data_IF_223492446011
#
_entry.id   IF_223492446011
#
_cell.length_a   1.000
_cell.length_b   1.000
_cell.length_c   1.000
_cell.angle_alpha   90.00
_cell.angle_beta   90.00
_cell.angle_gamma   90.00
#
_symmetry.space_group_name_H-M   'P 1'
#
loop_
_entity.id
_entity.type
_entity.pdbx_description
1 polymer ?
#
# COMPACT_ATOMS: atom_id res chain seq x y z
N UNK A 1 -17.66 21.84 -13.30
CA UNK A 1 -18.69 22.46 -12.09
C UNK A 1 -17.96 22.31 -10.89
N UNK A 2 -16.89 22.98 -10.49
CA UNK A 2 -16.16 23.17 -9.22
C UNK A 2 -17.18 23.29 -8.11
N UNK A 3 -16.87 21.71 -7.23
CA UNK A 3 -17.79 21.79 -5.74
C UNK A 3 -17.19 22.55 -5.33
N UNK A 4 -17.47 23.70 -5.04
CA UNK A 4 -16.98 24.59 -3.76
C UNK A 4 -17.49 23.46 -2.60
N UNK A 5 -16.63 22.46 -2.37
CA UNK A 5 -16.32 22.19 -0.88
C UNK A 5 -15.70 23.36 0.47
N UNK A 6 -16.85 23.55 0.67
CA UNK A 6 -16.91 24.80 1.97
C UNK A 6 -16.70 23.69 2.67
N UNK A 7 -15.58 24.21 3.64
CA UNK A 7 -15.18 22.86 5.09
C UNK A 7 -15.69 21.95 5.55
N UNK A 8 -15.90 20.81 4.83
CA UNK A 8 -17.04 19.75 5.64
C UNK A 8 -15.97 19.54 6.44
N UNK A 9 -16.91 19.53 8.02
CA UNK A 9 -15.55 18.99 9.43
C UNK A 9 -16.99 17.22 9.78
N UNK A 10 -15.58 16.62 9.73
CA UNK A 10 -16.05 15.29 10.54
C UNK A 10 -16.07 15.20 11.57
N UNK A 11 -16.90 14.48 12.32
CA UNK A 11 -17.05 14.16 13.60
C UNK A 11 -17.27 15.38 14.39
N UNK A 12 -17.75 17.00 13.88
CA UNK A 12 -16.92 18.16 14.88
C UNK A 12 -15.42 18.33 14.94
N UNK A 13 -14.82 17.24 14.30
CA UNK A 13 -13.40 17.79 14.87
C UNK A 13 -12.18 18.05 13.10
N UNK A 14 -12.61 17.33 12.41
CA UNK A 14 -11.93 16.87 11.16
C UNK A 14 -12.49 17.91 10.43
N UNK A 15 -11.47 19.13 9.95
CA UNK A 15 -11.98 20.30 9.27
C UNK A 15 -10.98 19.47 7.53
N UNK A 16 -12.02 18.97 6.55
CA UNK A 16 -11.31 18.70 5.08
C UNK A 16 -10.79 20.10 4.86
N UNK A 17 -9.69 20.11 3.87
CA UNK A 17 -9.27 21.05 3.45
C UNK A 17 -8.91 20.82 1.72
N UNK A 18 -8.07 19.58 1.34
CA UNK A 18 -8.26 19.58 -0.19
C UNK A 18 -7.82 18.06 -0.39
N UNK A 19 -8.32 17.71 -1.50
CA UNK A 19 -8.11 16.33 -2.01
C UNK A 19 -6.64 16.29 -2.33
N UNK A 20 -6.30 15.01 -1.77
CA UNK A 20 -4.60 14.69 -1.85
C UNK A 20 -4.49 13.38 -3.27
N UNK A 21 -5.64 12.26 -3.11
CA UNK A 21 -6.03 11.28 -3.72
C UNK A 21 -7.65 10.78 -3.72
N UNK A 22 -7.96 10.09 -5.06
CA UNK A 22 -8.97 9.37 -4.89
C UNK A 22 -8.84 8.43 -6.22
N UNK A 23 -9.82 6.94 -5.40
CA UNK A 23 -9.15 5.72 -5.77
C UNK A 23 -10.58 5.13 -5.94
N UNK A 24 -10.63 3.38 -5.88
CA UNK A 24 -11.81 2.65 -5.93
C UNK A 24 -12.48 2.42 -4.75
N UNK A 25 -11.35 2.26 -3.59
CA UNK A 25 -12.17 2.51 -2.26
C UNK A 25 -12.55 4.12 -1.50
N UNK A 26 -12.32 4.97 -2.10
CA UNK A 26 -12.44 6.14 -1.78
C UNK A 26 -11.61 7.49 -1.97
N UNK A 27 -11.58 8.25 -0.88
CA UNK A 27 -10.36 9.87 -1.19
C UNK A 27 -9.69 9.73 0.10
N UNK A 28 -8.86 10.40 0.12
CA UNK A 28 -7.73 10.79 0.88
C UNK A 28 -7.79 12.51 0.79
N UNK A 29 -7.95 12.98 1.58
CA UNK A 29 -8.26 14.59 2.12
C UNK A 29 -7.01 14.60 3.26
N UNK A 30 -6.38 15.86 2.91
CA UNK A 30 -5.89 17.18 3.40
C UNK A 30 -6.76 17.28 4.65
N UNK A 31 -6.84 17.64 6.02
CA UNK A 31 -7.44 18.17 7.09
C UNK A 31 -7.32 18.76 8.22
N UNK A 32 -7.51 19.18 9.17
CA UNK A 32 -7.42 19.80 10.37
C UNK A 32 -7.51 19.05 11.17
N UNK A 33 -7.23 18.47 12.30
CA UNK A 33 -7.48 18.10 13.64
C UNK A 33 -8.18 19.66 14.92
N UNK A 34 -8.88 19.76 14.63
CA UNK A 34 -9.14 21.35 15.33
C UNK A 34 -9.14 21.32 17.02
N UNK A 35 -9.22 19.76 17.36
CA UNK A 35 -8.88 19.79 18.84
C UNK A 35 -7.52 19.96 19.11
N UNK A 36 -6.26 19.33 18.42
CA UNK A 36 -5.48 19.40 18.59
C UNK A 36 -4.24 19.82 17.77
N UNK A 37 -5.13 20.94 17.10
CA UNK A 37 -4.52 22.10 16.17
C UNK A 37 -3.28 21.80 15.44
N UNK A 38 -3.66 20.55 14.31
CA UNK A 38 -2.60 19.97 13.46
C UNK A 38 -2.95 19.43 12.11
N UNK A 39 -2.26 18.77 11.29
CA UNK A 39 -2.01 18.62 9.94
C UNK A 39 -2.68 16.98 10.20
N UNK A 40 -3.52 17.24 9.38
CA UNK A 40 -3.57 14.75 9.58
C UNK A 40 -4.24 14.68 7.92
N UNK A 41 -3.84 13.25 7.39
CA UNK A 41 -4.82 12.74 6.21
C UNK A 41 -5.95 11.99 7.05
N UNK A 42 -6.99 12.53 6.00
CA UNK A 42 -8.32 11.68 6.25
C UNK A 42 -8.88 10.81 5.01
N UNK A 43 -8.88 9.69 5.36
CA UNK A 43 -9.78 8.84 4.30
C UNK A 43 -10.69 8.59 4.42
N UNK A 44 -11.55 8.56 3.23
CA UNK A 44 -12.97 8.25 3.40
C UNK A 44 -13.53 7.29 2.77
N UNK A 45 -14.07 6.61 3.74
CA UNK A 45 -14.90 5.30 2.59
C UNK A 45 -16.13 6.07 1.39
N UNK A 46 -15.84 4.74 0.47
CA UNK A 46 -17.17 5.32 -0.68
C UNK A 46 -18.43 5.33 -0.02
N UNK A 47 -19.36 5.87 -0.60
CA UNK A 47 -20.46 5.67 0.12
C UNK A 47 -21.65 4.51 -0.03
N UNK A 48 -20.94 3.89 -1.20
CA UNK A 48 -21.86 2.99 -2.05
C UNK A 48 -21.39 1.57 -1.08
N UNK A 49 -19.79 1.33 -0.94
CA UNK A 49 -19.20 0.63 0.18
C UNK A 49 -19.28 0.29 1.49
N UNK A 50 -20.21 1.50 2.16
CA UNK A 50 -20.46 1.89 3.12
C UNK A 50 -21.80 1.44 3.44
N UNK A 51 -22.62 0.92 2.22
CA UNK A 51 -24.08 0.44 2.64
C UNK A 51 -24.07 -1.25 2.98
N UNK A 52 -22.40 -1.36 2.86
CA UNK A 52 -21.85 -3.06 3.13
C UNK A 52 -21.68 -3.01 4.70
N UNK A 53 -22.61 -4.18 5.39
CA UNK A 53 -21.99 -3.89 6.91
C UNK A 53 -20.50 -4.53 7.12
N UNK A 54 -20.39 -5.75 6.04
CA UNK A 54 -18.93 -6.64 6.00
C UNK A 54 -17.77 -5.64 6.27
N UNK A 55 -18.48 -4.63 5.32
CA UNK A 55 -16.98 -3.73 4.76
C UNK A 55 -16.91 -2.41 5.28
N UNK A 56 -17.29 -2.02 6.15
CA UNK A 56 -17.41 -1.18 7.44
C UNK A 56 -16.93 -2.23 8.81
N UNK A 57 -17.61 -3.01 8.88
CA UNK A 57 -16.50 -4.12 10.13
C UNK A 57 -14.89 -4.37 9.58
N UNK A 58 -14.87 -4.60 8.31
CA UNK A 58 -13.37 -5.01 7.50
C UNK A 58 -12.50 -3.49 7.65
N UNK A 59 -13.11 -2.70 7.75
CA UNK A 59 -12.55 -1.16 7.26
C UNK A 59 -12.22 -0.99 8.83
N UNK A 60 -12.87 -0.96 9.60
CA UNK A 60 -12.79 -0.81 11.27
C UNK A 60 -12.33 -1.81 12.58
N UNK A 61 -11.99 -2.92 11.72
CA UNK A 61 -11.05 -4.24 12.27
C UNK A 61 -9.40 -3.92 11.72
N UNK A 62 -9.17 -3.42 10.16
CA UNK A 62 -7.89 -2.96 9.94
C UNK A 62 -7.74 -2.06 10.66
N UNK A 63 -8.57 -0.72 10.60
CA UNK A 63 -7.78 0.74 11.64
C UNK A 63 -7.79 0.24 12.71
N UNK A 64 -8.13 -0.69 13.80
CA UNK A 64 -7.62 -1.20 14.81
C UNK A 64 -6.50 -2.00 14.88
N UNK A 65 -6.06 -2.54 13.57
CA UNK A 65 -5.00 -3.24 13.28
C UNK A 65 -3.61 -2.53 13.37
N UNK A 66 -3.77 -1.39 12.27
CA UNK A 66 -2.68 -0.16 12.11
C UNK A 66 -2.94 0.11 13.29
N UNK A 67 -3.25 0.96 13.94
CA UNK A 67 -3.69 2.05 15.20
C UNK A 67 -2.68 0.95 16.40
N UNK A 68 -2.66 -0.21 16.31
CA UNK A 68 -1.64 -0.43 17.19
C UNK A 68 -0.23 -0.69 16.76
N UNK A 69 0.31 -0.39 15.56
CA UNK A 69 1.25 -0.56 15.50
C UNK A 69 2.00 0.92 15.20
N UNK A 70 3.53 0.70 15.77
CA UNK A 70 4.40 1.77 16.15
C UNK A 70 5.64 1.61 15.34
N UNK A 71 6.32 2.26 14.44
CA UNK A 71 7.28 2.32 13.49
C UNK A 71 7.81 3.72 12.86
N UNK A 72 8.84 4.05 12.58
CA UNK A 72 8.77 5.26 11.66
C UNK A 72 8.61 5.32 10.40
N UNK A 73 8.95 4.00 9.53
CA UNK A 73 8.28 3.83 8.85
C UNK A 73 7.10 3.36 8.42
N UNK A 74 6.12 3.53 9.34
CA UNK A 74 4.67 3.57 8.96
C UNK A 74 4.10 4.46 9.49
N UNK A 75 3.01 4.69 8.52
CA UNK A 75 2.54 6.24 8.88
C UNK A 75 0.89 5.58 10.16
N UNK A 76 1.10 6.74 11.24
CA UNK A 76 0.65 6.51 12.18
C UNK A 76 -0.99 6.34 11.84
N UNK A 77 -1.80 5.54 12.35
CA UNK A 77 -3.24 5.75 12.76
C UNK A 77 -3.94 6.51 14.06
N UNK A 78 -4.21 7.44 13.43
CA UNK A 78 -4.81 8.32 14.78
C UNK A 78 -6.61 8.34 15.31
N UNK A 79 -7.51 7.62 14.31
CA UNK A 79 -8.41 8.17 14.81
C UNK A 79 -9.30 7.32 13.97
N UNK A 80 -10.53 6.82 14.31
CA UNK A 80 -11.40 6.16 13.03
C UNK A 80 -13.21 6.15 13.57
N UNK A 81 -13.94 7.32 12.52
CA UNK A 81 -15.13 7.30 12.78
C UNK A 81 -16.33 6.24 11.70
N UNK A 82 -16.95 6.54 12.21
CA UNK A 82 -17.68 5.14 11.83
C UNK A 82 -18.86 6.05 10.81
N UNK A 83 -19.63 5.13 9.92
CA UNK A 83 -20.86 5.97 9.00
C UNK A 83 -22.02 6.15 9.69
N UNK A 84 -22.48 7.52 9.70
CA UNK A 84 -23.64 8.03 10.45
C UNK A 84 -24.79 8.62 9.78
N UNK A 85 -25.67 8.22 9.63
CA UNK A 85 -26.51 9.11 8.35
C UNK A 85 -25.87 9.21 7.13
N UNK A 86 -25.78 10.01 6.87
CA UNK A 86 -25.25 10.45 4.78
C UNK A 86 -23.89 10.30 5.43
N UNK A 87 -22.97 10.56 6.33
CA UNK A 87 -21.67 10.62 6.67
C UNK A 87 -20.99 8.92 6.51
N UNK A 88 -19.89 9.00 5.74
CA UNK A 88 -19.08 7.74 5.50
C UNK A 88 -18.61 7.74 6.28
N UNK A 89 -17.81 6.51 6.47
CA UNK A 89 -16.80 6.17 7.46
C UNK A 89 -15.48 6.67 6.90
N UNK A 90 -14.77 7.28 7.85
CA UNK A 90 -13.36 7.68 7.62
C UNK A 90 -12.61 7.13 8.76
N UNK A 91 -10.74 7.39 8.71
CA UNK A 91 -9.62 6.74 9.19
C UNK A 91 -9.02 8.00 9.24
N UNK A 92 -8.56 8.88 10.16
CA UNK A 92 -7.75 9.76 10.16
C UNK A 92 -6.34 9.22 10.56
N UNK A 93 -5.18 9.36 9.96
CA UNK A 93 -3.88 9.08 9.77
C UNK A 93 -2.90 9.93 9.87
N UNK A 94 -1.60 9.84 9.91
CA UNK A 94 -0.56 10.88 9.61
C UNK A 94 -0.60 11.46 8.01
N UNK A 95 -0.43 12.70 8.18
CA UNK A 95 -0.48 13.49 6.89
C UNK A 95 1.19 13.62 7.02
N UNK A 96 1.62 12.64 5.35
CA UNK A 96 3.02 12.75 5.08
C UNK A 96 3.54 13.67 4.11
N UNK A 97 4.51 14.72 4.85
CA UNK A 97 4.67 15.62 3.89
C UNK A 97 5.82 15.43 2.96
N UNK A 98 5.28 14.56 1.76
CA UNK A 98 6.09 14.10 0.62
C UNK A 98 5.42 13.51 -0.76
N UNK A 99 6.25 12.81 -1.43
CA UNK A 99 5.10 12.20 -2.73
C UNK A 99 5.70 10.85 -2.48
N UNK A 100 4.60 10.08 -2.84
CA UNK A 100 4.64 8.88 -3.54
C UNK A 100 6.41 8.19 -4.52
N UNK A 101 6.49 7.11 -3.54
CA UNK A 101 7.73 6.28 -4.74
C UNK A 101 7.11 6.42 -6.18
N UNK A 102 6.33 6.23 -6.61
CA UNK A 102 5.44 6.22 -7.70
C UNK A 102 5.82 7.14 -8.68
N UNK A 103 6.28 8.50 -7.76
CA UNK A 103 6.58 9.58 -8.68
C UNK A 103 8.16 10.03 -8.59
N UNK A 104 8.69 9.16 -7.70
CA UNK A 104 10.31 9.45 -8.15
C UNK A 104 10.63 8.17 -9.31
N UNK A 105 10.01 6.98 -9.26
CA UNK A 105 10.50 6.11 -10.78
C UNK A 105 9.84 6.43 -11.96
N UNK A 106 8.66 7.86 -11.71
CA UNK A 106 8.16 8.14 -13.16
C UNK A 106 9.22 9.44 -13.55
N UNK A 107 10.37 9.69 -12.96
CA UNK A 107 11.70 10.41 -13.28
C UNK A 107 12.58 9.75 -13.57
N UNK A 108 12.48 8.15 -13.55
CA UNK A 108 13.67 7.02 -13.79
C UNK A 108 14.25 6.68 -13.27
N UNK A 109 15.13 5.27 -13.54
CA UNK A 109 15.89 4.12 -12.34
C UNK A 109 16.35 5.09 -11.53
N UNK A 110 16.10 4.66 -10.31
CA UNK A 110 16.77 4.95 -8.78
C UNK A 110 18.35 4.81 -8.66
N UNK A 111 18.90 5.21 -8.06
CA UNK A 111 20.38 4.48 -7.68
C UNK A 111 20.40 3.09 -6.76
N UNK A 112 21.11 2.43 -6.91
CA UNK A 112 21.05 1.36 -6.25
C UNK A 112 20.59 1.39 -4.48
N UNK A 113 22.11 2.16 -4.22
CA UNK A 113 22.24 2.79 -2.89
C UNK A 113 20.45 3.05 -2.25
N UNK A 114 20.43 4.20 -2.79
CA UNK A 114 19.10 4.60 -2.50
C UNK A 114 17.78 3.67 -2.51
N UNK A 115 17.74 3.00 -3.84
CA UNK A 115 16.66 1.83 -3.33
C UNK A 115 16.76 0.52 -2.35
N UNK A 116 18.25 0.11 -1.95
CA UNK A 116 18.71 -0.61 -0.19
C UNK A 116 17.96 0.21 0.92
N UNK A 117 18.38 1.35 0.88
CA UNK A 117 17.70 2.14 1.86
C UNK A 117 16.00 2.25 1.89
N UNK A 118 15.62 2.49 0.84
CA UNK A 118 14.16 2.42 0.71
C UNK A 118 13.65 0.86 1.27
N UNK A 119 14.27 0.06 0.18
CA UNK A 119 13.71 -1.29 1.24
C UNK A 119 13.93 -1.65 2.59
N UNK A 120 14.97 -1.02 3.21
CA UNK A 120 15.78 -1.89 4.34
C UNK A 120 14.41 -0.76 5.65
N UNK A 121 13.83 0.54 5.03
CA UNK A 121 13.11 0.90 5.99
C UNK A 121 11.72 0.37 5.64
N UNK A 122 11.43 0.06 4.71
CA UNK A 122 10.04 -0.20 4.19
C UNK A 122 9.70 -2.33 5.03
N UNK A 123 11.35 -2.92 5.30
CA UNK A 123 11.29 -4.04 5.52
C UNK A 123 11.22 -3.97 7.21
N UNK A 124 11.91 -3.44 7.66
CA UNK A 124 12.29 -2.70 9.14
C UNK A 124 9.94 -2.57 9.81
N UNK A 125 9.61 -1.47 8.73
CA UNK A 125 8.38 -1.60 9.17
C UNK A 125 7.46 -2.66 8.47
N UNK A 126 7.68 -3.37 8.14
CA UNK A 126 6.87 -4.89 7.76
C UNK A 126 7.23 -5.46 8.52
N UNK A 127 8.52 -5.93 9.38
CA UNK A 127 8.75 -6.76 10.15
C UNK A 127 7.84 -6.67 11.57
N UNK A 128 7.66 -5.35 12.03
CA UNK A 128 6.85 -5.10 13.05
C UNK A 128 5.45 -5.50 12.75
N UNK A 129 4.83 -5.08 11.61
CA UNK A 129 3.36 -5.25 11.50
C UNK A 129 3.19 -6.81 11.47
N UNK A 130 4.64 -7.44 10.79
CA UNK A 130 3.84 -9.20 10.73
C UNK A 130 4.25 -9.97 12.16
N UNK A 131 5.01 -9.29 12.89
CA UNK A 131 5.70 -9.48 14.13
C UNK A 131 3.99 -9.56 15.13
N UNK A 132 3.06 -8.58 14.91
CA UNK A 132 1.72 -8.05 15.46
C UNK A 132 0.41 -9.00 14.58
N UNK A 133 1.09 -9.55 13.44
CA UNK A 133 0.00 -10.55 12.61
C UNK A 133 -0.60 -9.81 11.94
N UNK A 134 0.16 -8.49 11.20
CA UNK A 134 -0.56 -7.82 10.49
C UNK A 134 0.11 -7.40 9.02
N UNK A 135 -0.26 -8.74 8.03
CA UNK A 135 -0.06 -8.44 6.64
C UNK A 135 -0.90 -7.47 6.13
N UNK A 136 0.46 -6.42 5.34
CA UNK A 136 -0.30 -5.45 4.56
C UNK A 136 -1.00 -5.65 3.49
N UNK A 137 -0.69 -6.54 2.41
CA UNK A 137 -1.55 -7.00 1.16
C UNK A 137 -1.71 -6.55 0.25
N UNK A 138 -0.99 -5.26 0.08
CA UNK A 138 -0.55 -3.96 -1.13
C UNK A 138 0.27 -3.37 -1.00
N UNK A 139 1.51 -3.78 -1.19
CA UNK A 139 2.84 -3.47 -1.00
C UNK A 139 3.22 -2.93 -2.64
N UNK A 140 3.17 -1.10 -2.92
CA UNK A 140 2.75 -1.01 -4.09
C UNK A 140 3.85 0.83 -4.20
N UNK A 141 4.53 0.87 -4.83
CA UNK A 141 5.16 2.42 -5.23
C UNK A 141 3.88 3.58 -4.57
N UNK A 142 2.56 3.62 -4.83
CA UNK A 142 1.34 4.55 -4.00
C UNK A 142 1.52 4.49 -2.95
N UNK A 143 1.70 3.31 -2.26
CA UNK A 143 1.31 3.11 -0.94
C UNK A 143 2.82 3.04 -0.06
N UNK A 144 3.90 3.46 -0.68
CA UNK A 144 4.87 4.10 -0.14
C UNK A 144 5.32 5.56 -0.17
N UNK A 145 5.32 6.41 0.63
CA UNK A 145 5.16 7.98 0.80
C UNK A 145 6.68 8.24 1.06
N UNK A 146 7.45 9.07 0.50
CA UNK A 146 9.10 10.11 1.43
C UNK A 146 8.94 10.87 1.77
N UNK A 147 9.15 11.31 2.75
CA UNK A 147 9.28 12.75 3.51
C UNK A 147 10.24 13.07 2.98
N UNK A 148 10.23 14.41 3.64
CA UNK A 148 11.03 15.86 3.11
C UNK A 148 12.96 15.40 4.03
N UNK A 149 12.54 14.57 4.65
CA UNK A 149 13.71 14.04 5.45
C UNK A 149 14.48 13.03 5.05
N UNK A 150 13.66 11.82 3.80
CA UNK A 150 14.22 10.94 3.37
C UNK A 150 13.50 9.64 4.05
N UNK A 151 12.63 9.76 5.12
CA UNK A 151 12.10 8.69 5.60
C UNK A 151 11.07 8.07 4.85
N UNK A 152 10.93 6.68 4.15
CA UNK A 152 9.86 5.82 4.02
C UNK A 152 8.50 5.77 4.79
N UNK A 153 7.53 5.85 4.44
CA UNK A 153 5.83 5.50 5.13
C UNK A 153 5.70 4.86 4.42
N UNK A 154 4.82 3.68 5.30
CA UNK A 154 4.25 2.66 4.43
C UNK A 154 3.06 3.03 5.21
N UNK A 155 1.88 3.42 4.20
CA UNK A 155 0.69 3.74 4.44
C UNK A 155 -0.85 3.07 4.05
N UNK A 156 -1.90 3.20 4.03
CA UNK A 156 -2.89 1.67 3.55
C UNK A 156 -2.65 0.37 3.81
N UNK A 157 -2.67 0.27 5.31
CA UNK A 157 -2.79 -1.32 6.06
C UNK A 157 -3.95 -1.90 5.52
N UNK A 158 -4.08 -2.76 4.55
CA UNK A 158 -4.67 -3.92 4.33
C UNK A 158 -6.61 -3.53 4.23
N UNK A 159 -6.54 -1.99 4.25
CA UNK A 159 -7.77 -1.34 3.82
C UNK A 159 -8.30 -1.83 2.58
N UNK A 160 -7.57 -2.37 1.56
CA UNK A 160 -8.13 -3.15 0.75
C UNK A 160 -8.52 -4.82 0.72
N UNK A 161 -8.20 -5.37 1.06
CA UNK A 161 -8.23 -6.98 1.16
C UNK A 161 -9.33 -7.71 2.20
N UNK A 162 -10.54 -7.26 2.17
CA UNK A 162 -11.07 -8.30 2.71
C UNK A 162 -10.33 -10.11 2.69
N UNK A 163 -10.73 -10.62 3.94
CA UNK A 163 -9.87 -11.84 4.17
C UNK A 163 -11.58 -13.02 3.10
N UNK A 164 -10.60 -13.42 2.38
CA UNK A 164 -11.25 -14.74 1.55
C UNK A 164 -11.91 -13.53 0.06
N UNK A 165 -11.52 -12.40 -0.29
CA UNK A 165 -11.32 -12.25 -1.84
C UNK A 165 -10.16 -12.43 -2.46
N UNK A 166 -10.42 -13.61 -3.13
CA UNK A 166 -9.49 -13.77 -4.31
C UNK A 166 -9.09 -12.83 -5.31
N UNK A 167 -8.00 -11.93 -5.37
CA UNK A 167 -7.61 -11.30 -6.26
C UNK A 167 -8.37 -11.56 -7.59
N UNK A 168 -8.59 -12.69 -7.95
CA UNK A 168 -9.44 -13.12 -9.24
C UNK A 168 -10.70 -13.13 -8.48
N UNK A 169 -11.43 -12.43 -9.29
CA UNK A 169 -13.29 -12.91 -8.59
C UNK A 169 -13.53 -13.98 -9.66
N UNK A 170 -14.76 -14.96 -9.25
CA UNK A 170 -15.52 -15.90 -9.74
C UNK A 170 -15.58 -15.14 -11.10
N UNK A 171 -15.67 -14.12 -11.88
CA UNK A 171 -15.52 -13.66 -12.97
C UNK A 171 -15.05 -13.36 -14.05
N UNK A 172 -13.39 -13.69 -13.57
CA UNK A 172 -12.13 -13.66 -13.69
C UNK A 172 -11.76 -12.23 -14.20
N UNK A 173 -12.42 -10.83 -13.31
CA UNK A 173 -12.08 -9.45 -12.96
C UNK A 173 -11.04 -9.88 -11.92
N UNK A 174 -9.96 -9.19 -11.99
CA UNK A 174 -8.63 -8.87 -11.26
C UNK A 174 -9.15 -7.65 -10.91
N UNK A 175 -9.12 -7.57 -9.57
CA UNK A 175 -9.06 -6.31 -8.55
C UNK A 175 -7.45 -6.11 -8.10
N UNK A 176 -7.43 -4.55 -8.03
CA UNK A 176 -6.16 -4.50 -7.76
C UNK A 176 -5.04 -4.07 -8.84
N UNK A 177 -3.82 -3.81 -8.55
CA UNK A 177 -3.09 -3.67 -9.39
C UNK A 177 -2.10 -4.65 -9.70
N UNK A 178 -2.33 -5.58 -10.49
CA UNK A 178 -1.27 -6.91 -10.81
C UNK A 178 -0.08 -6.97 -10.65
N UNK A 179 1.15 -5.81 -10.83
CA UNK A 179 2.25 -5.80 -11.17
C UNK A 179 2.83 -5.67 -9.57
N UNK A 180 2.21 -6.30 -8.75
CA UNK A 180 2.99 -6.67 -7.35
C UNK A 180 2.88 -7.53 -6.77
N UNK A 181 1.57 -8.05 -7.36
CA UNK A 181 0.90 -9.50 -6.80
C UNK A 181 1.52 -10.90 -7.20
N UNK A 182 1.81 -11.34 -5.29
CA UNK A 182 2.40 -12.54 -5.23
C UNK A 182 1.68 -13.93 -6.10
N UNK A 183 2.82 -14.67 -6.46
CA UNK A 183 2.27 -15.75 -7.37
C UNK A 183 0.98 -16.68 -6.62
N UNK A 184 0.93 -17.10 -5.13
CA UNK A 184 0.28 -17.44 -4.23
C UNK A 184 -0.97 -16.87 -4.14
N UNK A 185 -0.96 -15.93 -4.61
CA UNK A 185 -2.24 -14.89 -3.88
C UNK A 185 -2.65 -14.68 -5.41
N UNK A 186 -2.23 -14.77 -6.65
CA UNK A 186 -2.98 -15.25 -7.94
C UNK A 186 -3.58 -16.63 -8.04
N UNK A 187 -3.19 -17.33 -7.26
CA UNK A 187 -3.26 -18.81 -6.87
C UNK A 187 -4.73 -19.32 -6.04
N UNK A 188 -5.21 -17.77 -5.34
CA UNK A 188 -6.10 -17.94 -4.41
C UNK A 188 -5.57 -18.34 -2.95
N UNK A 189 -4.56 -18.55 -2.82
CA UNK A 189 -3.99 -18.64 -1.36
C UNK A 189 -4.45 -17.05 -0.39
N UNK A 190 -4.61 -17.33 0.51
CA UNK A 190 -4.06 -16.28 1.74
C UNK A 190 -2.66 -15.64 1.65
N UNK A 191 -3.02 -14.16 1.64
CA UNK A 191 -1.90 -13.43 1.64
C UNK A 191 -1.13 -13.59 3.19
N UNK A 192 0.48 -13.46 3.11
CA UNK A 192 1.24 -14.14 4.04
C UNK A 192 2.34 -12.64 4.27
N UNK A 193 3.31 -12.47 5.11
CA UNK A 193 4.04 -12.09 5.81
C UNK A 193 5.08 -12.17 4.00
N UNK A 194 5.27 -13.17 3.35
CA UNK A 194 5.94 -13.55 2.43
C UNK A 194 5.41 -13.14 1.22
N UNK A 195 3.95 -12.94 1.09
CA UNK A 195 3.64 -12.13 -0.35
C UNK A 195 3.72 -10.46 -0.18
N UNK A 196 4.20 -9.44 1.28
CA UNK A 196 4.43 -8.52 1.06
C UNK A 196 6.19 -8.25 0.59
N UNK A 197 6.55 -9.72 1.33
CA UNK A 197 8.03 -9.49 0.96
C UNK A 197 8.56 -10.17 -0.72
N UNK A 198 7.44 -10.84 -1.39
CA UNK A 198 7.52 -10.60 -2.97
C UNK A 198 6.92 -9.60 -3.48
N UNK A 199 6.32 -8.84 -2.80
CA UNK A 199 5.52 -6.94 -3.34
C UNK A 199 6.73 -6.15 -3.25
N UNK A 200 7.49 -6.50 -2.17
CA UNK A 200 8.59 -5.62 -1.96
C UNK A 200 9.96 -5.76 -2.82
N UNK A 201 9.71 -6.65 -3.21
CA UNK A 201 11.06 -7.23 -3.88
C UNK A 201 10.19 -6.75 -5.55
N UNK A 202 9.19 -6.66 -6.28
CA UNK A 202 8.75 -6.31 -7.26
C UNK A 202 8.92 -4.98 -7.30
N UNK A 203 8.97 -4.04 -6.36
CA UNK A 203 8.91 -2.79 -6.20
C UNK A 203 10.54 -2.11 -6.55
N UNK A 204 11.23 -3.30 -5.23
CA UNK A 204 12.59 -2.73 -5.35
C UNK A 204 12.74 -2.96 -6.86
N UNK A 205 12.68 -4.23 -8.22
CA UNK A 205 12.94 -4.18 -9.24
C UNK A 205 12.83 -3.13 -10.33
N UNK A 206 11.12 -2.31 -10.12
CA UNK A 206 10.32 -1.15 -11.07
C UNK A 206 11.39 0.23 -10.28
N UNK A 207 12.00 0.31 -9.19
CA UNK A 207 13.03 1.41 -8.71
C UNK A 207 14.21 1.20 -9.71
N UNK A 208 14.96 0.09 -9.84
CA UNK A 208 16.05 -0.13 -10.25
C UNK A 208 16.44 -0.44 -11.81
N UNK A 209 14.79 -0.57 -12.43
CA UNK A 209 14.76 -0.31 -13.80
C UNK A 209 13.91 0.21 -14.27
N UNK A 210 13.30 1.32 -13.67
CA UNK A 210 12.17 2.43 -13.95
C UNK A 210 11.08 1.83 -14.27
N UNK A 211 10.90 0.67 -14.74
CA UNK A 211 9.58 0.10 -15.26
C UNK A 211 9.11 -1.06 -14.50
N UNK A 212 8.11 -1.12 -14.77
CA UNK A 212 7.32 -2.64 -13.88
C UNK A 212 7.99 -4.12 -15.22
N UNK A 213 8.39 -5.07 -14.14
CA UNK A 213 8.63 -6.48 -15.02
C UNK A 213 7.80 -7.12 -16.43
N UNK A 214 6.23 -6.65 -15.86
CA UNK A 214 5.59 -7.79 -16.46
C UNK A 214 4.54 -6.58 -17.17
N UNK A 215 4.07 -6.57 -18.39
CA UNK A 215 3.12 -5.44 -18.94
C UNK A 215 2.05 -6.54 -19.93
N UNK A 216 0.90 -5.60 -20.14
CA UNK A 216 -0.08 -6.40 -21.11
C UNK A 216 -1.57 -6.29 -20.32
N UNK A 217 -2.69 -7.26 -19.89
CA UNK A 217 -3.66 -6.87 -19.71
C UNK A 217 -3.08 -7.55 -18.28
N UNK A 218 -4.42 -8.05 -17.19
CA UNK A 218 -4.38 -8.02 -15.91
C UNK A 218 -3.80 -9.65 -15.82
N UNK A 219 -4.45 -10.06 -16.73
CA UNK A 219 -4.58 -12.08 -16.32
C UNK A 219 -3.14 -12.19 -17.39
N UNK A 220 -2.85 -11.56 -18.13
CA UNK A 220 -0.85 -11.64 -18.77
C UNK A 220 0.04 -11.21 -17.08
N UNK A 221 -0.02 -10.33 -17.30
CA UNK A 221 0.24 -10.50 -15.67
C UNK A 221 0.43 -10.79 -14.74
N UNK A 222 -0.86 -11.10 -13.89
CA UNK A 222 -1.23 -12.04 -12.96
C UNK A 222 -0.08 -13.90 -13.42
N UNK A 223 -0.34 -14.06 -14.76
CA UNK A 223 0.26 -15.56 -15.54
C UNK A 223 1.61 -15.10 -15.87
N UNK A 224 2.03 -14.04 -15.73
CA UNK A 224 4.08 -13.64 -15.98
C UNK A 224 4.80 -13.86 -14.69
N UNK A 225 3.72 -13.28 -13.44
CA UNK A 225 3.91 -13.37 -11.94
C UNK A 225 4.46 -15.20 -11.99
N UNK A 226 3.33 -15.95 -12.26
CA UNK A 226 3.45 -17.24 -11.75
C UNK A 226 4.61 -18.30 -12.31
N UNK A 227 4.86 -17.91 -13.93
CA UNK A 227 5.52 -18.78 -14.86
C UNK A 227 7.10 -18.44 -15.60
N UNK A 228 6.70 -16.97 -15.45
CA UNK A 228 8.07 -16.47 -16.06
C UNK A 228 8.85 -16.14 -14.79
N UNK A 229 10.21 -15.85 -15.15
CA UNK A 229 11.14 -15.22 -14.46
C UNK A 229 11.45 -13.56 -15.00
N UNK A 230 11.99 -12.73 -13.90
CA UNK A 230 12.21 -11.07 -13.94
C UNK A 230 13.40 -11.29 -14.80
N UNK A 231 12.78 -10.32 -15.86
CA UNK A 231 13.68 -9.81 -17.03
C UNK A 231 15.34 -9.54 -16.30
N UNK A 232 16.16 -9.74 -16.47
CA UNK A 232 17.34 -8.94 -16.35
C UNK A 232 17.34 -7.54 -15.95
N UNK A 233 17.98 -7.08 -14.39
CA UNK A 233 18.18 -5.78 -14.47
C UNK A 233 19.37 -4.64 -15.01
N UNK A 234 18.99 -3.67 -15.11
CA UNK A 234 20.46 -3.28 -15.64
C UNK A 234 21.93 -3.48 -15.04
N UNK A 235 22.44 -3.82 -16.06
CA UNK A 235 23.96 -4.17 -15.50
C UNK A 235 24.75 -3.30 -14.73
N UNK A 236 24.05 -2.18 -14.90
CA UNK A 236 24.89 -0.68 -13.77
C UNK A 236 24.37 -1.47 -12.29
N UNK A 237 23.46 -2.54 -11.97
CA UNK A 237 22.89 -3.08 -10.82
C UNK A 237 24.10 -4.31 -10.04
N UNK A 238 24.61 -3.67 -8.90
CA UNK A 238 25.68 -4.79 -8.22
C UNK A 238 24.92 -6.17 -8.06
N UNK A 239 25.84 -7.54 -8.53
CA UNK A 239 25.58 -8.93 -8.68
C UNK A 239 24.53 -9.11 -7.30
N UNK A 240 25.38 -8.16 -5.91
CA UNK A 240 24.30 -8.72 -4.75
C UNK A 240 23.30 -8.34 -4.59
N UNK A 241 22.72 -6.72 -5.56
CA UNK A 241 21.43 -6.56 -4.79
C UNK A 241 20.06 -7.31 -5.77
N UNK A 242 21.33 -7.81 -7.15
CA UNK A 242 20.09 -8.88 -7.90
C UNK A 242 19.83 -9.66 -7.30
N UNK A 243 20.98 -10.55 -6.43
CA UNK A 243 20.49 -11.08 -5.78
C UNK A 243 19.45 -11.71 -5.12
N UNK A 244 19.37 -10.55 -4.04
CA UNK A 244 18.35 -9.78 -3.20
C UNK A 244 17.03 -9.68 -3.78
N UNK A 245 17.09 -9.19 -4.99
CA UNK A 245 15.77 -9.12 -5.96
C UNK A 245 14.91 -10.41 -6.08
N UNK A 246 15.94 -11.31 -6.66
CA UNK A 246 15.92 -12.82 -7.13
C UNK A 246 15.07 -13.56 -5.91
N UNK A 247 15.68 -13.25 -4.47
CA UNK A 247 15.68 -14.07 -3.55
C UNK A 247 14.02 -13.57 -2.86
N UNK A 248 13.77 -11.96 -2.59
CA UNK A 248 12.76 -11.54 -2.11
C UNK A 248 11.31 -11.74 -3.51
N UNK A 249 11.54 -12.21 -4.63
CA UNK A 249 10.71 -12.61 -5.99
C UNK A 249 10.74 -13.93 -6.14
N UNK A 250 11.08 -15.07 -5.53
CA UNK A 250 10.92 -16.38 -5.33
C UNK A 250 9.73 -17.07 -5.78
N UNK A 251 9.06 -17.84 -6.35
CA UNK A 251 7.88 -17.49 -6.64
C UNK A 251 7.30 -19.07 -6.10
N UNK A 252 7.84 -19.48 -5.55
CA UNK A 252 7.67 -20.17 -4.04
C UNK A 252 7.98 -19.45 -3.05
N UNK A 253 6.94 -19.00 -2.07
CA UNK A 253 6.91 -18.44 -0.67
C UNK A 253 8.17 -19.01 -0.14
N UNK A 254 8.44 -20.63 0.31
CA UNK A 254 9.55 -21.24 1.06
C UNK A 254 10.77 -21.06 0.94
N UNK A 255 10.91 -20.16 -0.01
CA UNK A 255 12.50 -19.58 -0.68
C UNK A 255 12.58 -18.22 -0.75
N UNK A 256 12.06 -17.43 -0.07
CA UNK A 256 11.86 -16.12 0.07
C UNK A 256 12.10 -16.14 1.71
N UNK A 257 12.96 -14.92 2.11
CA UNK A 257 13.60 -14.43 3.55
C UNK A 257 12.36 -15.19 4.37
N UNK A 258 12.47 -15.52 5.67
CA UNK A 258 11.69 -15.70 6.86
C UNK A 258 11.40 -15.06 7.34
N UNK A 259 11.81 -13.29 7.02
CA UNK A 259 11.21 -12.53 7.83
C UNK A 259 11.46 -11.32 6.87
N UNK A 260 10.77 -10.23 6.89
CA UNK A 260 11.41 -9.12 6.46
C UNK A 260 12.28 -8.37 7.52
#
# INVERSE_FOLDING_TARGET
>A
MSLSLNAEVLASRYQLESLIASGGMGSVWRAVDLVLDRPVAVKLLRTELAQHPDTIARFRAEARHAAGLSHPAIAQVYDFGDASGDKPAFLVMELIDGPPLTDLIARGALPAAEVLDIIAQVAGGLAVAHAAGVVHRDIKPGNLLIDRSGLVKITDFGVAYAAGSAPLTRTGTLIGTPAYLAPERISGQPAGPASDLYSLGMVAYECLSGQVPFTGTAMEIALAHRLQSLPPLPSSVPPEVDRLISDLTARDPAYRPPSA
#
